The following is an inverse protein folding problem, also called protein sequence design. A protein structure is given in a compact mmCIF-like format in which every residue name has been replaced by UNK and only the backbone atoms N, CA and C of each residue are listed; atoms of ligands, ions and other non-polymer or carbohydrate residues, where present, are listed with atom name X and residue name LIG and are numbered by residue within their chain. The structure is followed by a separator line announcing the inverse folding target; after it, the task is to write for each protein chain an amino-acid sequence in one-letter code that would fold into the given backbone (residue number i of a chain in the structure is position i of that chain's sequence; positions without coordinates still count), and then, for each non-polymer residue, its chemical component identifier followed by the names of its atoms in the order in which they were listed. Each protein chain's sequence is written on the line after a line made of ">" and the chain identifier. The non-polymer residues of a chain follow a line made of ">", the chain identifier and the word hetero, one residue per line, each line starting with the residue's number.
data_IF_654152377203
#
_entry.id   IF_654152377203
#
_cell.length_a   1.000
_cell.length_b   1.000
_cell.length_c   1.000
_cell.angle_alpha   90.00
_cell.angle_beta   90.00
_cell.angle_gamma   90.00
#
_symmetry.space_group_name_H-M   'P 1'
#
loop_
_entity.id
_entity.type
_entity.pdbx_description
1 polymer ?
#
# COMPACT_ATOMS: atom_id res chain seq x y z
N UNK A 1 -1.04 17.95 33.59
CA UNK A 1 -0.74 17.34 32.86
C UNK A 1 -1.70 17.42 31.41
N UNK A 2 -0.66 17.91 30.66
CA UNK A 2 -1.68 17.67 29.17
C UNK A 2 -2.27 16.13 28.41
N UNK A 3 -3.41 16.16 28.50
CA UNK A 3 -3.61 15.28 27.75
C UNK A 3 -4.06 15.07 26.64
N UNK A 4 -3.50 14.90 25.60
CA UNK A 4 -3.42 15.26 23.92
C UNK A 4 -4.20 13.41 23.57
N UNK A 5 -5.26 13.99 22.44
CA UNK A 5 -5.81 13.11 22.01
C UNK A 5 -5.11 12.50 20.54
N UNK A 6 -5.11 11.13 20.51
CA UNK A 6 -4.39 10.63 19.81
C UNK A 6 -5.62 9.93 18.52
N UNK A 7 -4.99 10.54 17.42
CA UNK A 7 -6.13 10.42 16.23
C UNK A 7 -5.11 9.01 15.27
N UNK A 8 -6.13 7.54 15.43
CA UNK A 8 -5.46 6.54 14.76
C UNK A 8 -4.72 7.19 13.22
N UNK A 9 -5.78 7.44 12.58
CA UNK A 9 -5.39 7.83 11.35
C UNK A 9 -3.79 8.95 11.33
N UNK A 10 -3.64 9.93 11.78
CA UNK A 10 -2.37 10.72 12.30
C UNK A 10 -1.45 10.06 12.67
N UNK A 11 -1.16 9.15 13.54
CA UNK A 11 -0.19 7.75 13.72
C UNK A 11 0.22 6.83 13.18
N UNK A 12 -1.30 6.74 11.81
CA UNK A 12 -0.92 5.67 10.98
C UNK A 12 -0.09 6.13 9.69
N UNK A 13 -0.07 7.64 9.61
CA UNK A 13 0.66 8.11 8.67
C UNK A 13 2.60 7.92 8.91
N UNK A 14 2.60 7.90 10.04
CA UNK A 14 4.44 7.73 10.80
C UNK A 14 4.53 6.23 10.70
N UNK A 15 5.72 5.83 10.00
CA UNK A 15 5.91 4.15 10.30
C UNK A 15 6.43 4.22 11.53
N UNK A 16 6.47 3.11 12.17
CA UNK A 16 6.32 2.71 13.02
C UNK A 16 8.03 2.54 13.20
N UNK A 17 8.81 2.62 14.57
CA UNK A 17 10.23 2.29 14.60
C UNK A 17 10.49 0.84 15.01
N UNK A 18 11.38 0.76 14.98
CA UNK A 18 11.91 -0.58 15.37
C UNK A 18 11.89 -0.47 16.85
N UNK A 19 12.04 -1.50 17.65
CA UNK A 19 12.45 -1.54 19.16
C UNK A 19 13.41 -0.60 19.32
N UNK A 20 14.77 -1.27 18.65
CA UNK A 20 16.07 -0.22 18.82
C UNK A 20 15.59 0.91 18.77
N UNK A 21 15.41 1.36 17.60
CA UNK A 21 15.22 3.05 17.08
C UNK A 21 14.23 3.13 18.10
N UNK A 22 13.25 2.83 19.31
CA UNK A 22 12.39 3.30 19.93
C UNK A 22 13.15 3.60 21.54
N UNK A 23 14.20 2.41 21.46
CA UNK A 23 14.81 2.86 22.94
C UNK A 23 15.78 3.68 22.67
N UNK A 24 16.79 3.56 21.93
CA UNK A 24 17.37 4.79 21.54
C UNK A 24 16.81 5.95 21.67
N UNK A 25 15.93 6.40 21.37
CA UNK A 25 15.27 7.83 21.28
C UNK A 25 14.64 8.00 22.80
N UNK A 26 14.15 6.86 23.69
CA UNK A 26 13.73 6.98 25.08
C UNK A 26 15.00 7.23 25.59
N UNK A 27 16.12 6.56 25.21
CA UNK A 27 17.30 7.13 26.18
C UNK A 27 17.87 8.68 25.89
N UNK A 28 17.75 8.76 24.76
CA UNK A 28 18.41 10.35 24.19
C UNK A 28 17.07 11.25 25.77
N UNK A 29 15.81 10.52 25.00
CA UNK A 29 14.91 11.69 26.29
C UNK A 29 15.36 11.96 27.56
N UNK A 30 15.52 11.06 28.21
CA UNK A 30 15.93 10.70 29.21
C UNK A 30 17.30 11.68 29.79
N UNK A 31 18.36 11.24 29.18
CA UNK A 31 19.29 12.09 29.07
C UNK A 31 19.56 13.18 29.34
N UNK A 32 18.47 14.07 28.37
CA UNK A 32 18.32 15.43 28.36
C UNK A 32 17.29 16.22 29.63
N UNK A 33 16.16 15.31 30.72
CA UNK A 33 15.75 15.58 31.39
C UNK A 33 14.12 16.23 30.62
N UNK A 34 14.36 16.42 29.47
CA UNK A 34 13.44 17.46 29.09
C UNK A 34 12.92 16.80 27.35
N UNK A 35 12.05 16.80 26.76
CA UNK A 35 11.26 16.91 25.56
C UNK A 35 12.00 18.09 24.80
N UNK A 36 13.03 18.43 24.11
CA UNK A 36 13.52 19.87 23.05
C UNK A 36 12.54 20.39 22.37
N UNK A 37 12.13 18.94 21.47
CA UNK A 37 11.54 19.63 20.29
C UNK A 37 9.77 19.53 20.35
N UNK A 38 9.10 20.36 20.58
CA UNK A 38 7.83 20.52 21.14
C UNK A 38 6.81 19.07 20.16
N UNK A 39 6.19 19.02 20.85
CA UNK A 39 4.87 17.90 20.45
C UNK A 39 4.16 18.61 19.32
N UNK A 40 3.50 18.48 18.03
CA UNK A 40 2.65 19.15 16.71
C UNK A 40 1.44 19.21 17.38
N UNK A 41 0.68 19.81 17.37
CA UNK A 41 -0.92 20.00 17.61
C UNK A 41 -1.62 20.51 16.47
N UNK A 42 -3.29 19.88 16.36
CA UNK A 42 -3.75 20.56 15.85
C UNK A 42 -5.68 20.70 17.07
N UNK A 43 -5.43 21.78 17.72
CA UNK A 43 -6.42 21.80 18.58
C UNK A 43 -6.03 20.99 19.91
N UNK A 44 -6.66 19.58 20.51
CA UNK A 44 -5.83 18.61 21.30
C UNK A 44 -5.86 17.89 20.92
N UNK A 45 -5.55 17.79 19.79
CA UNK A 45 -5.07 16.26 18.98
C UNK A 45 -3.84 16.64 18.15
N UNK A 46 -3.14 15.37 18.49
CA UNK A 46 -1.82 15.27 18.20
C UNK A 46 -1.33 14.59 17.20
N UNK A 47 -0.30 15.70 16.37
CA UNK A 47 -0.13 15.78 14.97
C UNK A 47 1.37 15.32 14.53
N UNK A 48 2.21 15.36 15.83
CA UNK A 48 3.47 14.44 15.36
C UNK A 48 4.40 14.82 16.50
N UNK A 49 4.68 13.45 16.85
CA UNK A 49 5.73 13.20 17.99
C UNK A 49 5.15 11.93 18.71
N UNK A 50 4.53 11.71 18.10
CA UNK A 50 3.62 10.28 18.65
C UNK A 50 4.24 9.13 19.30
N UNK A 51 5.39 8.79 19.01
CA UNK A 51 6.57 7.61 20.04
C UNK A 51 7.20 8.79 21.12
N UNK A 52 7.38 10.01 20.35
CA UNK A 52 7.83 10.85 21.84
C UNK A 52 6.66 11.40 23.47
N UNK A 53 5.42 11.47 22.30
CA UNK A 53 4.46 11.34 23.16
C UNK A 53 4.82 10.06 24.08
N UNK A 54 4.56 9.06 23.37
CA UNK A 54 4.34 7.94 24.26
C UNK A 54 5.51 7.68 25.75
N UNK A 55 6.85 8.27 25.35
CA UNK A 55 7.76 7.80 25.94
C UNK A 55 7.63 8.92 27.45
N UNK A 56 7.30 9.97 26.81
CA UNK A 56 6.66 11.18 28.35
C UNK A 56 5.59 10.84 29.07
N UNK A 57 4.64 9.45 28.55
CA UNK A 57 3.65 9.14 29.10
C UNK A 57 4.11 8.34 30.47
N UNK A 58 5.60 7.52 29.79
CA UNK A 58 5.82 6.65 30.62
C UNK A 58 6.71 7.41 31.65
N UNK A 59 7.28 8.71 31.50
CA UNK A 59 8.57 9.44 32.16
C UNK A 59 7.78 10.69 32.74
N UNK A 60 6.69 10.62 33.56
CA UNK A 60 6.04 11.84 33.98
C UNK A 60 6.95 12.88 34.34
N UNK A 61 8.24 12.75 34.54
CA UNK A 61 8.87 14.03 35.19
C UNK A 61 9.05 14.83 34.00
N UNK A 62 9.36 13.91 32.58
CA UNK A 62 9.53 14.86 31.45
C UNK A 62 8.63 15.90 31.09
N UNK A 63 9.52 17.28 30.90
CA UNK A 63 8.82 18.13 30.88
C UNK A 63 8.62 17.83 29.45
N UNK A 64 7.60 18.28 28.77
CA UNK A 64 7.39 18.76 26.72
C UNK A 64 6.52 20.10 27.13
N UNK A 65 7.05 20.79 25.73
CA UNK A 65 5.85 21.36 25.36
C UNK A 65 4.85 21.38 23.60
N UNK A 66 3.93 21.76 23.66
CA UNK A 66 3.19 22.00 22.51
C UNK A 66 3.59 22.71 21.62
N UNK A 67 3.05 23.19 20.36
CA UNK A 67 3.85 23.31 19.25
C UNK A 67 1.85 23.86 18.58
N UNK A 68 0.95 24.38 18.33
CA UNK A 68 -0.22 24.27 17.69
C UNK A 68 0.46 24.52 16.14
N UNK A 69 -0.64 24.14 15.22
CA UNK A 69 -0.31 24.74 13.86
C UNK A 69 -1.48 25.07 13.36
N UNK A 70 -1.77 25.99 12.65
CA UNK A 70 -3.60 26.64 12.04
C UNK A 70 -3.17 25.21 10.65
N UNK A 71 -4.45 24.33 10.80
CA UNK A 71 -4.86 23.33 9.67
C UNK A 71 -6.37 23.90 9.65
N UNK A 72 -6.34 23.88 8.18
CA UNK A 72 -8.18 24.44 7.47
C UNK A 72 -8.65 22.89 7.83
N UNK A 73 -8.41 21.95 7.53
CA UNK A 73 -8.85 20.53 7.48
C UNK A 73 -7.84 18.87 7.62
N UNK A 74 -8.84 18.23 8.21
CA UNK A 74 -7.73 16.75 8.47
C UNK A 74 -7.15 16.39 7.02
N UNK A 75 -7.80 16.46 5.77
CA UNK A 75 -6.40 16.35 5.27
C UNK A 75 -5.27 17.18 4.94
N UNK A 76 -5.14 18.41 4.82
CA UNK A 76 -4.31 18.77 5.41
C UNK A 76 -3.18 18.50 6.68
N UNK A 77 -4.17 17.78 7.19
CA UNK A 77 -3.04 17.68 8.76
C UNK A 77 -2.22 16.30 8.26
N UNK A 78 -3.09 15.61 7.44
CA UNK A 78 -2.66 14.42 6.80
C UNK A 78 -1.50 14.54 5.86
N UNK A 79 -1.48 15.49 4.72
CA UNK A 79 -0.56 16.07 3.75
C UNK A 79 0.68 16.29 4.58
N UNK A 80 0.17 17.35 5.48
CA UNK A 80 1.60 18.13 6.17
C UNK A 80 2.51 17.15 6.99
N UNK A 81 1.45 15.80 7.42
CA UNK A 81 2.57 14.55 8.22
C UNK A 81 3.42 13.91 7.37
N UNK A 82 2.87 13.55 5.95
CA UNK A 82 3.88 12.31 5.09
C UNK A 82 5.09 14.28 4.82
N UNK A 83 4.49 14.83 4.77
CA UNK A 83 5.82 15.65 4.34
C UNK A 83 6.78 15.97 5.10
N UNK A 84 6.33 16.19 6.64
CA UNK A 84 7.46 16.28 7.79
C UNK A 84 8.42 15.04 7.60
N UNK A 85 7.48 14.11 7.33
CA UNK A 85 8.04 12.16 7.63
C UNK A 85 9.40 12.50 6.27
N UNK A 86 9.01 13.17 5.02
CA UNK A 86 9.82 12.77 4.20
C UNK A 86 10.82 14.02 3.70
N UNK A 87 10.75 15.12 4.67
CA UNK A 87 11.91 15.71 5.24
C UNK A 87 13.36 15.30 6.22
N UNK A 88 13.13 13.91 6.41
CA UNK A 88 14.12 13.53 7.24
C UNK A 88 15.35 13.20 6.12
N UNK A 89 16.53 13.38 7.01
CA UNK A 89 17.48 13.45 6.16
C UNK A 89 18.15 11.24 5.63
N UNK A 90 17.76 10.67 7.23
CA UNK A 90 18.01 9.31 7.20
C UNK A 90 16.85 8.27 6.88
N UNK A 91 16.40 8.61 6.06
CA UNK A 91 15.09 7.95 5.51
C UNK A 91 15.95 6.70 4.68
N UNK A 92 15.38 5.14 4.82
CA UNK A 92 15.62 4.19 3.98
C UNK A 92 15.29 4.42 2.38
N UNK A 93 15.19 3.89 1.28
CA UNK A 93 15.27 4.18 0.14
C UNK A 93 13.39 3.42 0.00
N UNK A 94 13.53 2.70 1.07
CA UNK A 94 12.24 1.89 1.49
C UNK A 94 10.87 2.38 1.74
N UNK A 95 11.29 3.08 3.65
CA UNK A 95 10.59 4.35 3.79
C UNK A 95 9.96 5.48 3.25
N UNK A 96 11.14 6.51 2.28
CA UNK A 96 11.09 7.24 1.61
C UNK A 96 9.77 7.14 0.22
N UNK A 97 10.29 5.80 -0.25
CA UNK A 97 8.61 5.34 -1.10
C UNK A 97 7.88 4.99 -0.70
N UNK A 98 7.56 4.25 0.05
CA UNK A 98 6.43 4.46 1.48
C UNK A 98 5.83 5.34 1.63
N UNK A 99 6.03 6.55 2.21
CA UNK A 99 5.82 8.12 2.57
C UNK A 99 5.35 8.65 1.44
N UNK A 100 6.24 8.32 -0.04
CA UNK A 100 5.99 9.10 -0.96
C UNK A 100 4.34 8.61 -1.36
N UNK A 101 4.21 7.39 -1.35
CA UNK A 101 3.30 6.83 -1.93
C UNK A 101 1.62 7.26 -0.47
N UNK A 102 1.84 7.03 0.54
CA UNK A 102 1.06 7.66 1.52
C UNK A 102 0.71 9.46 1.02
N UNK A 103 1.43 10.11 0.78
CA UNK A 103 1.23 10.96 0.35
C UNK A 103 0.44 11.59 -0.53
N UNK A 104 0.88 10.69 -1.60
CA UNK A 104 0.30 10.23 -2.82
C UNK A 104 -1.03 10.12 -2.69
N UNK A 105 -1.22 8.57 -2.16
CA UNK A 105 -2.97 8.49 -1.66
C UNK A 105 -3.44 9.60 -1.01
N UNK A 106 -3.13 10.34 0.18
CA UNK A 106 -3.71 11.02 0.65
C UNK A 106 -4.47 12.57 -0.31
N UNK A 107 -3.13 12.95 -0.98
CA UNK A 107 -3.30 14.51 -1.78
C UNK A 107 -4.40 13.93 -3.17
N UNK A 108 -4.11 12.27 -3.45
CA UNK A 108 -5.07 12.25 -4.54
C UNK A 108 -6.72 11.60 -3.91
N UNK A 109 -6.97 11.67 -2.99
CA UNK A 109 -8.50 11.39 -2.98
C UNK A 109 -8.98 12.11 -3.04
N UNK A 110 -10.26 12.24 -4.02
CA UNK A 110 -10.84 13.25 -4.06
C UNK A 110 -12.32 13.32 -2.78
N UNK A 111 -12.24 14.59 -2.12
CA UNK A 111 -13.39 15.26 -1.49
C UNK A 111 -14.48 14.13 -1.46
N UNK A 112 -15.25 13.16 -0.87
CA UNK A 112 -16.26 12.29 -0.79
C UNK A 112 -16.18 11.05 -1.28
N UNK A 113 -14.71 10.53 -2.06
CA UNK A 113 -14.62 9.32 -2.36
C UNK A 113 -14.35 8.45 -1.17
N UNK A 114 -15.52 7.49 -0.80
CA UNK A 114 -15.47 6.70 0.20
C UNK A 114 -14.16 5.66 0.25
N UNK A 115 -13.06 6.10 0.76
CA UNK A 115 -11.82 4.71 1.25
C UNK A 115 -12.63 3.58 1.18
N UNK A 116 -12.73 2.64 0.64
CA UNK A 116 -12.89 1.36 0.94
C UNK A 116 -11.82 0.74 1.98
N UNK A 117 -12.89 0.98 3.27
CA UNK A 117 -11.85 0.77 4.35
C UNK A 117 -12.36 -0.59 4.68
N UNK A 118 -11.42 -1.65 4.70
CA UNK A 118 -11.84 -3.01 5.21
C UNK A 118 -11.71 -3.28 6.14
N UNK A 119 -12.19 -2.67 7.60
CA UNK A 119 -12.82 -2.51 8.41
C UNK A 119 -14.62 -2.13 8.38
N UNK A 120 -15.27 -3.42 7.89
CA UNK A 120 -16.81 -3.11 8.14
C UNK A 120 -17.35 -4.92 7.99
N UNK A 121 -17.17 -5.89 8.57
CA UNK A 121 -18.29 -6.91 8.11
C UNK A 121 -19.53 -6.57 7.88
N UNK A 122 -19.67 -7.18 6.55
CA UNK A 122 -21.42 -7.62 6.19
C UNK A 122 -22.32 -6.40 5.93
N UNK A 123 -22.16 -6.34 4.27
CA UNK A 123 -23.58 -6.34 3.83
C UNK A 123 -23.19 -6.34 1.99
N UNK A 124 -23.94 -7.96 1.99
CA UNK A 124 -24.09 -8.38 0.34
C UNK A 124 -25.27 -6.86 -0.09
N UNK A 125 -24.68 -6.41 -1.14
CA UNK A 125 -25.37 -6.20 -2.17
C UNK A 125 -24.59 -6.26 -3.37
N UNK A 126 -25.40 -7.27 -4.23
CA UNK A 126 -24.94 -7.48 -5.78
C UNK A 126 -25.24 -5.99 -6.72
N UNK A 127 -24.57 -5.22 -7.26
CA UNK A 127 -24.38 -4.41 -8.58
C UNK A 127 -23.01 -4.45 -9.07
N UNK A 128 -23.17 -4.66 -10.28
CA UNK A 128 -22.25 -5.40 -11.38
C UNK A 128 -20.43 -5.13 -11.09
N UNK A 129 -19.32 -5.94 -11.65
CA UNK A 129 -18.02 -5.63 -11.15
C UNK A 129 -17.93 -4.99 -12.58
N UNK A 130 -17.48 -4.05 -12.36
CA UNK A 130 -16.57 -3.58 -13.76
C UNK A 130 -14.92 -4.12 -13.26
N UNK A 131 -14.86 -4.62 -13.77
CA UNK A 131 -13.15 -5.26 -14.39
C UNK A 131 -12.62 -3.80 -14.65
N UNK A 132 -11.94 -3.19 -13.85
CA UNK A 132 -11.10 -1.89 -14.25
C UNK A 132 -9.63 -2.93 -14.73
N UNK A 133 -9.78 -3.52 -16.20
CA UNK A 133 -8.38 -3.22 -16.24
C UNK A 133 -7.58 -2.05 -16.72
N UNK A 134 -6.66 -2.05 -15.86
CA UNK A 134 -5.43 -1.14 -15.94
C UNK A 134 -4.72 -1.18 -17.23
N UNK A 135 -5.36 -0.25 -18.52
CA UNK A 135 -4.76 0.50 -19.35
C UNK A 135 -5.30 1.66 -19.90
N UNK A 136 -5.20 2.72 -19.57
CA UNK A 136 -5.23 3.69 -20.36
C UNK A 136 -6.82 4.81 -20.04
N UNK A 137 -6.83 5.17 -18.64
CA UNK A 137 -7.29 6.22 -18.44
C UNK A 137 -6.89 7.31 -18.42
N UNK A 138 -6.28 8.39 -19.26
CA UNK A 138 -5.59 9.65 -18.95
C UNK A 138 -5.98 10.18 -18.11
N UNK A 139 -5.03 10.49 -16.80
CA UNK A 139 -5.34 11.57 -16.02
C UNK A 139 -5.88 12.76 -15.57
N UNK A 140 -6.90 12.98 -15.33
CA UNK A 140 -7.37 13.90 -14.59
C UNK A 140 -6.43 15.49 -14.97
N UNK A 141 -6.80 16.61 -15.60
CA UNK A 141 -5.73 17.63 -14.97
C UNK A 141 -4.93 18.26 -13.82
N UNK A 142 -6.08 18.13 -12.63
CA UNK A 142 -5.77 18.12 -11.26
C UNK A 142 -4.97 16.95 -10.83
N UNK A 143 -5.17 15.82 -10.89
CA UNK A 143 -4.06 14.50 -11.00
C UNK A 143 -2.83 14.31 -11.43
N UNK A 144 -2.77 14.78 -12.68
CA UNK A 144 -1.49 15.30 -13.46
C UNK A 144 -0.62 16.42 -12.51
N UNK A 145 -1.29 17.41 -11.86
CA UNK A 145 -0.62 18.18 -11.57
C UNK A 145 -0.03 17.45 -10.03
N UNK A 146 -1.37 16.87 -8.64
CA UNK A 146 -0.64 16.62 -8.39
C UNK A 146 0.68 15.81 -8.04
N UNK A 147 0.54 14.79 -8.86
CA UNK A 147 1.46 13.56 -9.33
C UNK A 147 2.97 14.43 -9.54
N UNK A 148 2.87 15.50 -10.57
CA UNK A 148 4.14 16.20 -10.58
C UNK A 148 4.73 17.47 -9.61
N UNK A 149 3.64 18.12 -8.61
CA UNK A 149 4.25 18.34 -7.81
C UNK A 149 4.84 18.09 -6.24
N UNK A 150 4.24 16.67 -6.26
CA UNK A 150 5.23 15.52 -5.58
C UNK A 150 5.98 15.15 -5.64
N UNK A 151 6.04 14.93 -7.19
CA UNK A 151 7.56 14.27 -8.09
C UNK A 151 8.62 15.53 -7.94
N UNK A 152 8.17 16.30 -8.01
CA UNK A 152 9.12 17.63 -8.29
C UNK A 152 9.69 17.94 -6.85
N UNK A 153 9.11 18.05 -5.82
CA UNK A 153 9.30 18.30 -4.30
C UNK A 153 10.24 16.87 -3.64
N UNK A 154 10.19 15.97 -4.08
CA UNK A 154 10.88 14.61 -3.44
C UNK A 154 11.93 14.66 -4.40
N UNK A 155 12.16 14.76 -5.90
CA UNK A 155 13.33 15.14 -6.85
C UNK A 155 13.18 13.68 -7.38
N UNK A 156 11.74 12.96 -7.68
CA UNK A 156 11.57 11.57 -7.93
C UNK A 156 10.84 12.12 -9.44
N UNK A 157 10.91 11.36 -10.25
CA UNK A 157 9.59 11.15 -11.48
C UNK A 157 8.75 10.93 -11.13
N UNK A 158 7.49 11.72 -12.07
CA UNK A 158 6.20 11.31 -12.04
C UNK A 158 6.04 9.59 -11.77
N UNK A 159 6.10 8.53 -12.69
CA UNK A 159 6.35 7.49 -12.41
C UNK A 159 6.77 6.71 -11.51
N UNK A 160 7.75 7.13 -11.04
CA UNK A 160 8.25 6.99 -9.32
C UNK A 160 7.27 7.10 -8.18
N UNK A 161 6.12 8.05 -8.12
CA UNK A 161 5.05 8.39 -7.37
C UNK A 161 3.84 7.32 -8.09
N UNK A 162 3.58 7.00 -8.85
CA UNK A 162 2.42 6.08 -8.90
C UNK A 162 2.98 4.61 -8.37
N UNK A 163 4.33 4.52 -8.69
CA UNK A 163 4.35 2.64 -8.33
C UNK A 163 4.98 3.09 -6.77
N UNK A 164 5.38 4.28 -6.09
CA UNK A 164 5.19 4.06 -4.65
C UNK A 164 4.05 4.17 -4.05
N UNK A 165 3.28 4.23 -4.44
CA UNK A 165 1.48 3.53 -4.30
C UNK A 165 1.43 2.72 -4.13
N UNK A 166 1.64 1.38 -5.42
CA UNK A 166 1.16 0.31 -5.57
C UNK A 166 2.14 -0.34 -4.43
N UNK A 167 3.52 -0.06 -4.02
CA UNK A 167 4.72 -0.47 -3.56
C UNK A 167 4.17 -0.26 -1.99
N UNK A 168 3.21 0.58 -1.39
CA UNK A 168 2.94 1.32 -0.40
C UNK A 168 1.74 0.16 0.04
N UNK A 169 0.71 0.24 -0.65
CA UNK A 169 -0.26 -0.74 -0.87
C UNK A 169 0.05 -2.61 -0.43
N UNK A 170 1.16 -2.50 -1.05
CA UNK A 170 1.15 -3.86 -1.50
C UNK A 170 1.82 -4.50 0.23
N UNK A 171 2.87 -3.35 0.65
CA UNK A 171 3.21 -3.70 2.34
C UNK A 171 2.08 -3.66 3.29
N UNK A 172 1.34 -2.47 2.91
CA UNK A 172 0.49 -3.06 4.01
C UNK A 172 -0.91 -4.09 3.88
N UNK A 173 -0.63 -4.88 2.68
CA UNK A 173 -1.11 -6.06 2.48
C UNK A 173 -0.70 -7.25 3.37
N UNK A 174 0.84 -7.31 2.77
CA UNK A 174 1.72 -7.48 3.89
C UNK A 174 1.61 -7.58 5.45
N UNK A 175 1.65 -6.79 5.52
CA UNK A 175 1.37 -6.29 7.01
C UNK A 175 0.07 -6.94 7.83
N UNK A 176 -1.24 -6.81 6.80
CA UNK A 176 -2.26 -7.41 7.39
C UNK A 176 -2.16 -8.55 7.49
N UNK A 177 -1.56 -9.65 6.44
CA UNK A 177 -1.42 -11.03 6.26
C UNK A 177 -0.52 -11.75 7.23
N UNK A 178 0.80 -10.68 7.81
CA UNK A 178 1.62 -11.17 8.61
C UNK A 178 2.42 -10.12 9.29
N UNK A 179 1.68 -9.41 10.54
CA UNK A 179 1.66 -8.77 11.23
C UNK A 179 3.00 -8.85 11.57
N UNK A 180 4.10 -6.79 11.67
CA UNK A 180 5.62 -6.60 11.35
C UNK A 180 6.16 -6.79 10.06
N UNK A 181 5.51 -7.28 9.11
CA UNK A 181 6.33 -7.31 7.83
C UNK A 181 6.90 -5.66 7.10
N UNK A 182 5.52 -4.96 7.71
CA UNK A 182 5.94 -3.41 7.46
C UNK A 182 7.36 -2.91 7.37
N UNK A 183 7.68 -2.92 9.15
CA UNK A 183 8.30 -2.36 9.94
C UNK A 183 10.08 -3.15 8.82
N UNK A 184 9.48 -4.66 9.04
CA UNK A 184 11.00 -5.66 8.56
C UNK A 184 11.21 -4.79 7.19
N UNK A 185 10.52 -4.20 6.18
CA UNK A 185 10.68 -3.82 4.71
C UNK A 185 11.37 -2.73 5.16
N UNK A 186 10.21 -1.91 5.36
CA UNK A 186 10.70 -0.62 5.90
C UNK A 186 12.33 -0.24 6.46
N UNK A 187 12.61 -0.98 7.01
CA UNK A 187 13.96 -1.07 8.06
C UNK A 187 15.07 -1.69 7.00
N UNK A 188 14.44 -2.88 5.81
CA UNK A 188 15.63 -3.18 5.07
C UNK A 188 16.04 -4.74 5.64
N UNK A 189 15.40 -5.11 6.52
CA UNK A 189 15.52 -6.84 7.39
C UNK A 189 15.20 -7.52 6.43
N UNK A 190 14.14 -7.45 5.35
CA UNK A 190 13.43 -7.88 4.37
C UNK A 190 13.42 -7.39 3.23
N UNK A 191 14.51 -7.55 2.28
CA UNK A 191 14.22 -7.41 1.09
C UNK A 191 13.37 -8.12 0.60
N UNK A 192 12.40 -7.17 -0.54
CA UNK A 192 11.10 -7.25 -1.32
C UNK A 192 11.45 -6.75 -2.63
N UNK A 193 10.71 -7.76 -3.74
CA UNK A 193 10.91 -6.93 -4.83
C UNK A 193 9.91 -6.20 -5.10
N UNK A 194 10.19 -4.93 -5.81
CA UNK A 194 9.00 -3.87 -6.35
C UNK A 194 8.44 -4.62 -7.12
N UNK A 195 8.25 -5.57 -7.94
CA UNK A 195 6.53 -6.01 -8.87
C UNK A 195 6.54 -7.11 -7.83
N UNK A 196 6.82 -8.03 -6.81
CA UNK A 196 5.90 -8.49 -6.09
C UNK A 196 4.86 -7.50 -4.96
N UNK A 197 5.34 -6.44 -4.40
CA UNK A 197 4.56 -5.87 -4.14
C UNK A 197 3.22 -5.18 -4.75
N UNK A 198 3.75 -4.45 -6.06
CA UNK A 198 2.56 -4.30 -6.63
C UNK A 198 2.13 -5.55 -7.74
N UNK A 199 2.05 -6.94 -7.41
CA UNK A 199 1.15 -7.76 -7.94
C UNK A 199 0.55 -7.82 -6.67
N UNK A 200 1.19 -8.37 -5.46
CA UNK A 200 0.36 -8.29 -3.73
C UNK A 200 -0.79 -6.53 -4.06
N UNK A 201 -0.73 -5.55 -4.65
CA UNK A 201 -1.27 -4.50 -3.97
C UNK A 201 -2.72 -4.97 -5.32
N UNK A 202 -2.24 -5.26 -6.24
CA UNK A 202 -3.50 -5.77 -7.51
C UNK A 202 -4.31 -6.82 -7.56
N UNK A 203 -4.01 -8.29 -6.43
CA UNK A 203 -4.30 -9.05 -6.77
C UNK A 203 -5.75 -9.57 -5.37
N UNK A 204 -6.74 -9.80 -5.95
CA UNK A 204 -7.58 -10.83 -5.13
C UNK A 204 -6.92 -11.40 -4.20
N UNK A 205 -8.21 -11.40 -2.87
CA UNK A 205 -7.73 -11.94 -1.69
C UNK A 205 -7.40 -13.27 -1.66
N UNK A 206 -8.02 -14.60 -2.98
CA UNK A 206 -6.82 -15.72 -3.04
C UNK A 206 -5.99 -15.69 -3.54
N UNK A 207 -5.36 -15.43 -4.39
CA UNK A 207 -3.97 -14.90 -5.02
C UNK A 207 -2.84 -13.86 -4.18
N UNK A 208 -3.72 -13.32 -3.12
CA UNK A 208 -2.72 -12.88 -2.20
C UNK A 208 -1.86 -14.16 -1.48
N UNK A 209 -2.84 -15.12 -1.10
CA UNK A 209 -2.18 -15.72 -0.28
C UNK A 209 -1.09 -16.23 -0.89
N UNK A 210 -1.10 -16.70 -2.57
CA UNK A 210 -0.24 -17.24 -3.37
C UNK A 210 1.18 -16.41 -3.65
N UNK A 211 0.60 -15.17 -3.56
CA UNK A 211 1.93 -14.18 -3.76
C UNK A 211 2.67 -14.02 -2.63
N UNK A 212 2.19 -13.89 -1.55
CA UNK A 212 3.02 -13.99 -0.13
C UNK A 212 3.34 -14.93 0.35
N UNK A 213 3.44 -16.43 -0.03
CA UNK A 213 3.95 -17.38 0.26
C UNK A 213 5.26 -17.61 -1.11
N UNK A 214 4.80 -17.30 -2.29
CA UNK A 214 5.86 -16.74 -3.46
C UNK A 214 7.19 -15.98 -2.93
N UNK A 215 6.76 -15.03 -2.10
CA UNK A 215 7.74 -14.11 -1.43
C UNK A 215 8.27 -14.16 -0.34
N UNK A 216 7.55 -15.60 0.29
CA UNK A 216 8.47 -15.89 2.05
C UNK A 216 9.34 -17.18 1.13
N UNK A 217 8.88 -17.38 0.44
CA UNK A 217 9.63 -18.67 -0.35
C UNK A 217 10.29 -18.22 -2.17
N UNK A 218 11.32 -17.53 -2.33
CA UNK A 218 11.68 -17.95 -3.18
C UNK A 218 12.45 -18.91 -4.20
N UNK A 219 12.60 -19.58 -3.72
CA UNK A 219 13.06 -21.52 -4.22
C UNK A 219 11.43 -21.63 -4.72
N UNK A 220 10.62 -21.68 -4.69
CA UNK A 220 9.65 -22.16 -4.33
C UNK A 220 8.84 -21.47 -6.12
N UNK A 221 8.93 -20.00 -6.55
CA UNK A 221 8.57 -19.34 -7.49
C UNK A 221 8.67 -20.29 -8.87
N UNK A 222 7.30 -20.26 -9.21
CA UNK A 222 7.88 -20.66 -10.70
C UNK A 222 8.85 -20.32 -11.26
N UNK A 223 9.22 -21.22 -12.42
CA UNK A 223 10.64 -20.55 -13.41
C UNK A 223 10.05 -19.34 -14.13
N UNK A 224 10.51 -18.33 -14.23
CA UNK A 224 9.92 -17.54 -14.86
C UNK A 224 9.45 -17.65 -16.45
N UNK A 225 8.30 -17.85 -16.93
CA UNK A 225 7.49 -18.01 -18.21
C UNK A 225 8.15 -17.32 -19.17
N UNK A 226 9.38 -18.09 -19.93
CA UNK A 226 9.92 -18.00 -20.73
C UNK A 226 9.35 -16.79 -21.47
N UNK A 227 8.89 -15.71 -21.63
CA UNK A 227 8.35 -14.97 -22.73
C UNK A 227 9.23 -15.40 -24.01
N UNK A 228 8.55 -16.47 -24.67
CA UNK A 228 8.97 -16.87 -26.04
C UNK A 228 7.94 -16.33 -26.52
N UNK A 229 8.31 -14.98 -27.16
CA UNK A 229 7.89 -13.94 -28.28
C UNK A 229 6.28 -13.78 -28.02
N UNK A 230 6.01 -12.62 -27.62
CA UNK A 230 4.66 -12.02 -28.16
C UNK A 230 2.80 -12.92 -27.58
N UNK A 231 3.48 -13.99 -27.30
CA UNK A 231 1.89 -14.51 -26.82
C UNK A 231 1.47 -14.82 -25.39
N UNK A 232 0.61 -14.27 -25.50
CA UNK A 232 -0.03 -13.94 -23.65
C UNK A 232 -0.73 -15.68 -23.77
N UNK A 233 -0.09 -16.31 -22.91
CA UNK A 233 -0.45 -18.24 -22.80
C UNK A 233 -1.97 -17.81 -21.92
N UNK A 234 -2.49 -17.13 -21.02
CA UNK A 234 -3.56 -17.15 -20.70
C UNK A 234 -5.03 -16.51 -21.62
N UNK A 235 -4.55 -15.93 -22.53
CA UNK A 235 -5.23 -15.63 -23.76
C UNK A 235 -5.42 -16.51 -24.47
N UNK A 236 -4.43 -17.49 -24.93
CA UNK A 236 -4.22 -18.17 -25.63
C UNK A 236 -4.92 -19.72 -25.16
N UNK A 237 -5.12 -19.74 -23.66
CA UNK A 237 -5.86 -20.98 -23.25
C UNK A 237 -7.27 -20.38 -23.22
N UNK A 238 -7.71 -19.62 -22.86
CA UNK A 238 -8.67 -18.58 -22.73
C UNK A 238 -9.48 -18.80 -24.16
N UNK A 239 -8.82 -19.07 -25.17
CA UNK A 239 -8.95 -19.50 -26.54
C UNK A 239 -9.50 -20.79 -27.43
N UNK A 240 -8.35 -21.61 -26.17
CA UNK A 240 -8.43 -23.07 -26.95
C UNK A 240 -9.49 -23.48 -25.63
N UNK A 241 -9.67 -23.31 -24.55
CA UNK A 241 -10.96 -23.69 -24.30
C UNK A 241 -12.26 -23.29 -24.76
N UNK A 242 -12.09 -22.45 -25.18
CA UNK A 242 -13.62 -21.83 -26.02
C UNK A 242 -13.73 -22.51 -27.74
N UNK A 243 -12.71 -23.12 -27.95
CA UNK A 243 -12.58 -23.52 -29.38
C UNK A 243 -12.95 -25.42 -28.74
N UNK A 244 -12.61 -26.03 -27.62
CA UNK A 244 -13.19 -27.14 -27.19
C UNK A 244 -14.40 -27.09 -26.71
N UNK A 245 -14.93 -25.85 -26.09
CA UNK A 245 -16.29 -25.61 -26.10
C UNK A 245 -17.32 -25.83 -26.82
N UNK A 246 -16.68 -24.82 -28.17
CA UNK A 246 -17.76 -25.24 -29.59
C UNK A 246 -18.04 -26.34 -29.97
N UNK A 247 -16.53 -27.26 -30.00
CA UNK A 247 -16.29 -28.62 -30.48
C UNK A 247 -17.47 -29.45 -30.00
N UNK A 248 -17.62 -29.58 -28.23
CA UNK A 248 -18.11 -30.42 -27.62
C UNK A 248 -19.73 -29.99 -27.97
N UNK A 249 -19.79 -28.48 -28.21
CA UNK A 249 -21.38 -28.50 -28.73
C UNK A 249 -21.67 -29.08 -29.55
N UNK A 250 -20.91 -29.22 -30.72
CA UNK A 250 -21.34 -29.30 -32.23
C UNK A 250 -21.13 -31.24 -31.93
N UNK A 251 -20.30 -31.52 -31.09
CA UNK A 251 -19.91 -33.03 -30.97
C UNK A 251 -21.83 -33.65 -30.38
N UNK A 252 -22.24 -32.61 -29.46
CA UNK A 252 -23.22 -32.85 -28.87
C UNK A 252 -24.63 -32.99 -30.03
N UNK A 253 -24.34 -32.40 -31.38
CA UNK A 253 -25.67 -31.98 -32.13
C UNK A 253 -25.03 -33.29 -33.56
N UNK A 254 -24.19 -33.32 -33.50
CA UNK A 254 -23.53 -34.69 -34.90
C UNK A 254 -24.48 -35.38 -34.85
N UNK A 255 -25.40 -36.27 -35.69
CA UNK A 255 -25.98 -37.37 -35.64
C UNK A 255 -25.15 -38.15 -36.16
N UNK A 256 -25.23 -39.30 -34.85
CA UNK A 256 -24.91 -40.40 -34.57
C UNK A 256 -24.83 -41.38 -36.18
N UNK A 257 -23.86 -41.32 -37.01
CA UNK A 257 -23.50 -42.24 -38.21
C UNK A 257 -23.92 -43.19 -37.61
N UNK A 258 -24.71 -44.17 -38.00
CA UNK A 258 -24.87 -45.95 -37.75
C UNK A 258 -23.45 -46.09 -38.08
N UNK A 259 -22.24 -47.29 -37.73
CA UNK A 259 -21.17 -47.58 -37.70
C UNK A 259 -21.16 -48.24 -39.00
N UNK A 260 -22.38 -48.79 -39.61
CA UNK A 260 -22.49 -50.10 -40.95
C UNK A 260 -22.56 -49.08 -42.25
N UNK A 261 -21.83 -48.00 -42.74
CA UNK A 261 -21.84 -47.34 -44.13
C UNK A 261 -21.06 -47.95 -44.59
N UNK A 262 -20.13 -48.65 -44.35
CA UNK A 262 -19.42 -49.27 -45.44
C UNK A 262 -18.72 -50.49 -45.32
N UNK A 263 -19.94 -51.47 -45.99
CA UNK A 263 -19.49 -52.53 -46.39
C UNK A 263 -20.51 -52.63 -47.60
N UNK A 264 -20.35 -52.46 -48.99
CA UNK A 264 -20.25 -53.16 -50.11
C UNK A 264 -19.01 -52.65 -51.02
#
# INVERSE_FOLDING_TARGET
>A
MINLKIDPEFQSQIPPLTDDEFKQLEENILKEGKLISPLIVWGNTLVDGHNRYEIVQEHPEISFSTMPLPFESREEVLAWICKNQLGRRNLTPEQKKFLIGKQYSVEHRKPGGNGNNQHTAAAKKTAPEELCQFDTIPPTSAEASIRKQIAERNNVSESYVVRSEKFMRGVQIMDQMIPGMQEKILSGQFKVRDADMHRLARANFPNRKQIVHEILHPEDRPAPQKRIYGINYSALEAVVRRIQQDVDFLMKYLPKVPDDAYVK
#
